data_IF_903608221083
#
_entry.id   IF_903608221083
#
_cell.length_a   1.000
_cell.length_b   1.000
_cell.length_c   1.000
_cell.angle_alpha   90.00
_cell.angle_beta   90.00
_cell.angle_gamma   90.00
#
_symmetry.space_group_name_H-M   'P 1'
#
loop_
_entity.id
_entity.type
_entity.pdbx_description
1 polymer ?
2 non-polymer ?
3 non-polymer ?
4 non-polymer ?
5 water ?
#
# COMPACT_ATOMS: atom_id res chain seq x y z
N UNK A 3 -13.64 9.01 7.83
CA UNK A 3 -13.76 9.88 6.65
C UNK A 3 -12.58 9.66 5.71
N UNK A 4 -12.83 9.99 4.46
CA UNK A 4 -11.80 9.89 3.45
C UNK A 4 -11.10 11.20 3.38
N UNK A 5 -9.89 11.25 3.94
CA UNK A 5 -9.10 12.48 3.95
C UNK A 5 -8.44 12.71 2.59
N UNK A 6 -8.37 13.99 2.22
CA UNK A 6 -7.77 14.42 1.00
C UNK A 6 -6.45 15.05 1.32
N UNK A 7 -5.40 14.49 0.71
CA UNK A 7 -4.02 14.84 1.03
C UNK A 7 -3.28 15.47 -0.16
N UNK A 8 -2.53 16.52 0.12
CA UNK A 8 -1.61 17.11 -0.84
C UNK A 8 -0.18 16.96 -0.28
N UNK A 9 0.70 16.31 -1.06
CA UNK A 9 2.06 15.99 -0.70
C UNK A 9 2.85 16.36 -1.94
N UNK A 10 3.57 17.47 -1.85
CA UNK A 10 4.28 18.01 -2.99
C UNK A 10 5.50 18.82 -2.54
N UNK A 11 6.54 18.83 -3.38
CA UNK A 11 7.73 19.63 -3.16
C UNK A 11 7.76 20.88 -4.04
N UNK A 12 8.33 21.94 -3.49
CA UNK A 12 8.39 23.20 -4.20
C UNK A 12 9.59 24.03 -3.67
N UNK A 13 10.03 24.99 -4.43
CA UNK A 13 11.14 25.86 -4.07
C UNK A 13 10.68 26.90 -3.06
N UNK A 14 11.61 27.70 -2.53
CA UNK A 14 11.23 28.73 -1.57
C UNK A 14 10.19 29.71 -2.18
N UNK A 15 10.42 30.00 -3.46
CA UNK A 15 9.52 30.81 -4.32
C UNK A 15 8.33 30.06 -4.98
N UNK A 16 8.02 28.87 -4.47
CA UNK A 16 6.73 28.22 -4.68
C UNK A 16 6.58 27.69 -6.12
N UNK A 17 7.71 27.41 -6.73
CA UNK A 17 7.72 26.71 -8.00
C UNK A 17 7.83 25.19 -7.83
N UNK A 18 7.02 24.44 -8.60
CA UNK A 18 7.01 22.98 -8.52
C UNK A 18 7.77 22.31 -9.68
N UNK A 19 8.08 23.06 -10.72
CA UNK A 19 8.85 22.54 -11.82
C UNK A 19 9.38 23.72 -12.55
N UNK A 20 10.30 23.46 -13.45
CA UNK A 20 10.75 24.56 -14.28
C UNK A 20 9.77 24.77 -15.39
N UNK A 21 10.17 25.73 -16.19
CA UNK A 21 9.52 26.10 -17.42
C UNK A 21 9.06 24.84 -18.21
N UNK A 22 9.96 23.87 -18.32
CA UNK A 22 9.70 22.62 -19.08
C UNK A 22 8.87 21.57 -18.33
N UNK A 23 8.52 21.82 -17.06
CA UNK A 23 7.91 20.75 -16.26
C UNK A 23 8.95 19.83 -15.67
N UNK A 24 10.24 20.15 -15.78
CA UNK A 24 11.34 19.35 -15.20
C UNK A 24 11.47 19.60 -13.70
N UNK A 25 11.76 18.55 -12.91
CA UNK A 25 11.99 18.70 -11.45
C UNK A 25 13.45 18.49 -10.99
N UNK A 26 14.37 18.37 -11.95
CA UNK A 26 15.73 18.01 -11.63
C UNK A 26 16.47 19.04 -10.78
N UNK A 27 16.17 20.32 -10.94
CA UNK A 27 16.81 21.34 -10.07
C UNK A 27 16.27 21.39 -8.65
N UNK A 28 15.06 20.88 -8.45
CA UNK A 28 14.58 20.67 -7.09
C UNK A 28 15.32 19.46 -6.48
N UNK A 29 15.39 18.34 -7.20
CA UNK A 29 16.14 17.19 -6.73
C UNK A 29 17.64 17.47 -6.46
N UNK A 30 18.25 18.27 -7.32
CA UNK A 30 19.66 18.65 -7.18
C UNK A 30 19.95 19.36 -5.84
N UNK A 31 18.93 19.94 -5.25
CA UNK A 31 19.11 20.90 -4.09
C UNK A 31 18.73 20.30 -2.73
N UNK A 32 18.66 18.98 -2.69
CA UNK A 32 18.60 18.22 -1.45
C UNK A 32 20.03 18.10 -0.92
N UNK A 33 20.19 18.28 0.38
CA UNK A 33 21.51 18.21 0.99
C UNK A 33 21.56 17.19 2.16
N UNK A 34 21.93 15.98 1.85
CA UNK A 34 22.11 14.95 2.86
C UNK A 34 21.53 13.66 2.34
N UNK A 35 21.75 12.58 3.07
CA UNK A 35 21.31 11.27 2.63
C UNK A 35 20.41 10.55 3.67
N UNK A 36 19.83 11.28 4.63
CA UNK A 36 19.06 10.68 5.70
C UNK A 36 17.72 10.30 5.16
N UNK A 37 17.11 9.26 5.71
CA UNK A 37 15.80 8.80 5.18
C UNK A 37 14.69 9.70 5.65
N UNK A 38 13.62 9.78 4.85
CA UNK A 38 12.33 10.36 5.30
C UNK A 38 11.22 9.41 4.93
N UNK A 39 10.24 9.29 5.82
CA UNK A 39 9.16 8.31 5.70
C UNK A 39 7.83 8.91 5.33
N UNK A 40 7.76 10.23 5.07
CA UNK A 40 6.47 10.91 4.78
C UNK A 40 5.78 10.30 3.60
N UNK A 41 6.56 10.04 2.57
CA UNK A 41 5.98 9.47 1.38
C UNK A 41 5.38 8.07 1.60
N UNK A 42 6.18 7.16 2.18
CA UNK A 42 5.69 5.82 2.44
C UNK A 42 4.51 5.79 3.41
N UNK A 43 4.55 6.66 4.42
CA UNK A 43 3.49 6.79 5.40
C UNK A 43 2.16 7.21 4.77
N UNK A 44 2.21 8.32 4.03
CA UNK A 44 1.06 8.85 3.28
C UNK A 44 0.59 7.78 2.35
N UNK A 45 1.50 7.21 1.58
CA UNK A 45 1.09 6.26 0.51
C UNK A 45 0.35 5.06 1.06
N UNK A 46 0.71 4.65 2.26
CA UNK A 46 0.10 3.47 2.90
C UNK A 46 -1.37 3.74 3.26
N UNK A 47 -1.75 5.01 3.43
CA UNK A 47 -3.07 5.43 3.88
C UNK A 47 -4.06 5.70 2.74
N UNK A 48 -3.57 5.76 1.50
CA UNK A 48 -4.41 6.08 0.35
C UNK A 48 -4.85 4.82 -0.43
N UNK A 49 -6.03 4.92 -1.06
CA UNK A 49 -6.43 3.99 -2.06
C UNK A 49 -6.60 4.63 -3.46
N UNK A 50 -6.39 5.95 -3.55
CA UNK A 50 -6.73 6.69 -4.74
C UNK A 50 -5.74 7.82 -4.95
N UNK A 51 -5.30 7.98 -6.20
CA UNK A 51 -4.54 9.12 -6.65
C UNK A 51 -5.29 9.91 -7.73
N UNK A 52 -5.23 11.22 -7.68
CA UNK A 52 -5.96 12.06 -8.63
C UNK A 52 -4.92 12.97 -9.23
N UNK A 53 -4.88 13.09 -10.55
CA UNK A 53 -3.91 13.94 -11.21
C UNK A 53 -4.44 14.35 -12.59
N UNK A 54 -3.76 15.31 -13.18
CA UNK A 54 -4.10 15.81 -14.52
C UNK A 54 -3.34 15.00 -15.56
N UNK A 55 -3.64 15.25 -16.82
CA UNK A 55 -3.12 14.47 -17.93
C UNK A 55 -1.61 14.59 -18.08
N UNK A 56 -1.07 15.78 -17.90
CA UNK A 56 0.40 15.95 -18.02
C UNK A 56 1.18 15.23 -16.90
N UNK A 57 0.65 15.28 -15.68
CA UNK A 57 1.30 14.63 -14.55
C UNK A 57 1.28 13.11 -14.76
N UNK A 58 0.16 12.60 -15.27
CA UNK A 58 0.01 11.16 -15.60
C UNK A 58 1.03 10.70 -16.61
N UNK A 59 1.19 11.50 -17.65
CA UNK A 59 2.17 11.19 -18.66
C UNK A 59 3.58 11.26 -18.07
N UNK A 60 3.90 12.31 -17.35
CA UNK A 60 5.20 12.39 -16.69
C UNK A 60 5.49 11.20 -15.77
N UNK A 61 4.53 10.83 -14.93
CA UNK A 61 4.74 9.74 -13.98
C UNK A 61 4.88 8.40 -14.70
N UNK A 62 4.08 8.16 -15.73
CA UNK A 62 4.18 6.90 -16.45
C UNK A 62 5.50 6.82 -17.20
N UNK A 63 6.03 7.94 -17.68
CA UNK A 63 7.27 7.92 -18.44
C UNK A 63 8.49 8.03 -17.51
N UNK A 64 8.60 9.17 -16.82
CA UNK A 64 9.80 9.52 -16.07
C UNK A 64 9.94 8.82 -14.70
N UNK A 65 8.83 8.50 -14.04
CA UNK A 65 8.89 7.98 -12.67
C UNK A 65 8.74 6.46 -12.62
N UNK A 66 8.00 5.90 -13.57
CA UNK A 66 7.75 4.47 -13.61
C UNK A 66 8.84 3.80 -14.45
N UNK A 67 9.74 3.02 -13.78
CA UNK A 67 10.89 2.43 -14.50
C UNK A 67 10.66 1.00 -15.02
N UNK A 68 9.62 0.35 -14.51
CA UNK A 68 9.33 -1.07 -14.80
C UNK A 68 7.83 -1.39 -14.97
N UNK A 69 6.99 -0.52 -14.40
CA UNK A 69 5.56 -0.42 -14.74
C UNK A 69 5.00 0.76 -13.94
N UNK A 70 3.77 1.15 -14.28
CA UNK A 70 3.15 2.35 -13.73
C UNK A 70 3.27 2.33 -12.21
N UNK A 71 3.93 3.37 -11.68
CA UNK A 71 4.26 3.46 -10.25
C UNK A 71 3.02 3.35 -9.35
N UNK A 72 1.86 3.82 -9.81
CA UNK A 72 0.68 3.84 -8.94
C UNK A 72 -0.36 2.85 -9.41
N UNK A 73 0.11 1.82 -10.11
CA UNK A 73 -0.76 0.74 -10.59
C UNK A 73 -1.47 0.03 -9.44
N UNK A 74 -0.88 0.11 -8.24
CA UNK A 74 -1.44 -0.50 -7.05
C UNK A 74 -2.50 0.36 -6.34
N UNK A 75 -2.97 1.44 -7.00
CA UNK A 75 -4.01 2.32 -6.47
C UNK A 75 -5.01 2.63 -7.60
N UNK A 76 -6.15 3.22 -7.22
CA UNK A 76 -7.13 3.73 -8.15
C UNK A 76 -6.73 5.12 -8.62
N UNK A 77 -6.64 5.30 -9.94
CA UNK A 77 -6.21 6.56 -10.50
C UNK A 77 -7.38 7.29 -11.16
N UNK A 78 -7.57 8.56 -10.83
CA UNK A 78 -8.40 9.47 -11.64
C UNK A 78 -7.54 10.43 -12.41
N UNK A 79 -7.79 10.56 -13.70
CA UNK A 79 -7.11 11.52 -14.54
C UNK A 79 -8.17 12.58 -14.89
N UNK A 80 -7.97 13.79 -14.40
CA UNK A 80 -8.91 14.90 -14.61
C UNK A 80 -8.43 15.66 -15.83
N UNK A 81 -9.21 15.50 -16.90
CA UNK A 81 -8.83 15.94 -18.23
C UNK A 81 -10.09 15.95 -19.10
N UNK A 82 -10.06 16.80 -20.12
CA UNK A 82 -11.10 16.81 -21.14
C UNK A 82 -10.85 15.77 -22.26
N UNK A 83 -9.64 15.20 -22.30
CA UNK A 83 -9.27 14.13 -23.22
C UNK A 83 -10.10 12.89 -22.98
N UNK A 84 -10.61 12.30 -24.06
CA UNK A 84 -11.44 11.11 -23.92
C UNK A 84 -10.60 9.82 -23.96
N UNK A 85 -9.99 9.48 -22.83
CA UNK A 85 -9.21 8.24 -22.71
C UNK A 85 -10.05 7.00 -22.44
N UNK A 86 -9.38 5.87 -22.35
CA UNK A 86 -10.05 4.60 -22.22
C UNK A 86 -10.00 4.16 -20.73
N UNK A 87 -11.17 4.10 -20.08
CA UNK A 87 -11.23 3.73 -18.67
C UNK A 87 -10.89 2.25 -18.51
N UNK A 88 -10.29 1.95 -17.36
CA UNK A 88 -10.08 0.61 -16.91
C UNK A 88 -10.59 0.48 -15.50
N UNK A 89 -10.57 -0.75 -15.03
CA UNK A 89 -10.81 -1.05 -13.66
C UNK A 89 -9.98 -0.27 -12.68
N UNK A 90 -8.79 0.19 -13.07
CA UNK A 90 -7.92 0.96 -12.18
C UNK A 90 -7.67 2.42 -12.55
N UNK A 91 -8.13 2.83 -13.73
CA UNK A 91 -7.92 4.19 -14.22
C UNK A 91 -9.19 4.76 -14.79
N UNK A 92 -9.56 5.95 -14.33
CA UNK A 92 -10.80 6.58 -14.78
C UNK A 92 -10.51 7.98 -15.21
N UNK A 93 -10.98 8.32 -16.41
CA UNK A 93 -10.87 9.68 -16.95
C UNK A 93 -12.07 10.50 -16.49
N UNK A 94 -11.82 11.68 -15.94
CA UNK A 94 -12.85 12.53 -15.33
C UNK A 94 -12.92 13.86 -16.05
N UNK A 95 -14.03 14.13 -16.71
CA UNK A 95 -14.16 15.28 -17.59
C UNK A 95 -14.84 16.47 -16.91
N UNK A 96 -15.24 16.30 -15.66
CA UNK A 96 -15.89 17.36 -14.90
C UNK A 96 -14.83 18.01 -14.02
N UNK A 97 -15.22 18.90 -13.10
CA UNK A 97 -14.26 19.66 -12.34
C UNK A 97 -13.59 18.78 -11.26
N UNK A 98 -12.33 19.06 -10.92
CA UNK A 98 -11.74 18.36 -9.78
C UNK A 98 -12.56 18.48 -8.47
N UNK A 99 -13.11 19.67 -8.19
CA UNK A 99 -14.01 19.85 -7.02
C UNK A 99 -15.20 18.87 -7.02
N UNK A 100 -15.90 18.74 -8.16
CA UNK A 100 -16.99 17.74 -8.24
C UNK A 100 -16.48 16.33 -8.01
N UNK A 101 -15.28 16.01 -8.49
CA UNK A 101 -14.73 14.64 -8.24
C UNK A 101 -14.52 14.35 -6.78
N UNK A 102 -13.90 15.30 -6.08
CA UNK A 102 -13.55 15.13 -4.70
C UNK A 102 -14.83 15.05 -3.85
N UNK A 103 -15.82 15.87 -4.15
CA UNK A 103 -17.08 15.81 -3.37
C UNK A 103 -17.79 14.48 -3.53
N UNK A 104 -17.79 13.94 -4.74
CA UNK A 104 -18.38 12.63 -4.98
C UNK A 104 -17.62 11.52 -4.27
N UNK A 105 -16.31 11.49 -4.42
CA UNK A 105 -15.48 10.49 -3.74
C UNK A 105 -15.73 10.48 -2.25
N UNK A 106 -15.81 11.65 -1.64
CA UNK A 106 -15.98 11.78 -0.20
C UNK A 106 -17.30 11.17 0.33
N UNK A 107 -18.30 11.06 -0.54
CA UNK A 107 -19.54 10.37 -0.23
C UNK A 107 -19.42 8.85 -0.47
N UNK A 108 -18.23 8.34 -0.78
CA UNK A 108 -18.11 6.93 -1.08
C UNK A 108 -17.29 6.21 -0.04
N UNK A 109 -17.39 4.89 -0.06
CA UNK A 109 -16.67 4.09 0.91
C UNK A 109 -15.19 3.98 0.47
N UNK A 110 -14.23 4.19 1.37
CA UNK A 110 -12.84 3.95 1.01
C UNK A 110 -11.86 4.59 1.93
N UNK A 111 -10.59 4.63 1.51
CA UNK A 111 -9.50 5.21 2.30
C UNK A 111 -9.16 6.64 1.84
N UNK A 112 -7.95 7.09 2.11
CA UNK A 112 -7.58 8.46 1.76
C UNK A 112 -7.23 8.67 0.27
N UNK A 113 -7.13 9.95 -0.11
CA UNK A 113 -6.98 10.34 -1.48
C UNK A 113 -5.81 11.32 -1.61
N UNK A 114 -4.85 10.97 -2.47
CA UNK A 114 -3.77 11.87 -2.81
C UNK A 114 -3.99 12.66 -4.08
N UNK A 115 -3.97 14.01 -3.94
CA UNK A 115 -3.97 14.93 -5.08
C UNK A 115 -2.49 15.19 -5.52
N UNK A 116 -2.09 14.62 -6.63
CA UNK A 116 -0.67 14.59 -7.04
C UNK A 116 -0.28 15.89 -7.72
N UNK A 117 -1.10 16.36 -8.65
CA UNK A 117 -0.77 17.55 -9.43
C UNK A 117 -1.45 17.48 -10.78
N UNK A 118 -1.34 18.53 -11.61
CA UNK A 118 -0.54 19.72 -11.32
C UNK A 118 -1.32 20.85 -10.65
N UNK A 119 -0.84 22.06 -10.86
CA UNK A 119 -1.44 23.27 -10.24
C UNK A 119 -2.92 23.50 -10.58
N UNK A 120 -3.35 23.12 -11.80
CA UNK A 120 -4.76 23.24 -12.22
C UNK A 120 -5.70 22.29 -11.53
N UNK A 121 -5.18 21.20 -10.99
CA UNK A 121 -5.93 20.27 -10.16
C UNK A 121 -5.94 20.70 -8.67
N UNK A 122 -4.77 21.10 -8.19
CA UNK A 122 -4.54 21.41 -6.79
C UNK A 122 -5.17 22.74 -6.40
N UNK A 123 -4.96 23.78 -7.19
CA UNK A 123 -5.39 25.11 -6.81
C UNK A 123 -6.90 25.19 -6.55
N UNK A 124 -7.74 24.64 -7.46
CA UNK A 124 -9.16 24.73 -7.12
C UNK A 124 -9.58 24.01 -5.86
N UNK A 125 -8.91 22.89 -5.54
CA UNK A 125 -9.23 22.13 -4.35
C UNK A 125 -8.85 22.86 -3.08
N UNK A 126 -7.72 23.60 -3.08
CA UNK A 126 -7.38 24.46 -1.95
C UNK A 126 -8.38 25.61 -1.81
N UNK A 127 -8.70 26.28 -2.92
CA UNK A 127 -9.67 27.36 -2.92
C UNK A 127 -10.97 26.90 -2.30
N UNK A 128 -11.40 25.70 -2.68
CA UNK A 128 -12.64 25.12 -2.13
C UNK A 128 -12.48 24.60 -0.69
N UNK A 129 -11.30 24.69 -0.08
CA UNK A 129 -11.07 24.21 1.29
C UNK A 129 -11.35 22.73 1.38
N UNK A 130 -10.97 21.96 0.37
CA UNK A 130 -11.27 20.51 0.33
C UNK A 130 -10.06 19.62 0.66
N UNK A 131 -8.88 20.22 0.83
CA UNK A 131 -7.72 19.49 1.30
C UNK A 131 -7.78 19.37 2.86
N UNK A 132 -7.72 18.16 3.36
CA UNK A 132 -7.64 17.89 4.83
C UNK A 132 -6.27 17.98 5.43
N UNK A 133 -5.27 17.45 4.74
CA UNK A 133 -3.89 17.49 5.17
C UNK A 133 -2.99 17.93 4.03
N UNK A 134 -2.13 18.90 4.39
CA UNK A 134 -1.09 19.46 3.51
C UNK A 134 0.26 19.00 4.03
N UNK A 135 1.01 18.29 3.20
CA UNK A 135 2.43 17.98 3.49
C UNK A 135 3.23 18.70 2.44
N UNK A 136 3.80 19.84 2.80
CA UNK A 136 4.43 20.74 1.84
C UNK A 136 5.93 20.75 2.14
N UNK A 137 6.73 20.40 1.12
CA UNK A 137 8.19 20.20 1.28
C UNK A 137 8.88 21.32 0.55
N UNK A 138 9.59 22.19 1.27
CA UNK A 138 10.29 23.28 0.66
C UNK A 138 11.74 22.91 0.49
N UNK A 139 12.23 23.13 -0.73
CA UNK A 139 13.57 22.76 -1.13
C UNK A 139 14.39 24.04 -1.04
N UNK A 140 15.66 23.95 -0.57
CA UNK A 140 16.48 25.16 -0.33
C UNK A 140 17.08 25.79 -1.60
N UNK A 141 16.17 26.39 -2.37
CA UNK A 141 16.48 27.00 -3.66
C UNK A 141 15.41 28.01 -4.03
N UNK A 142 15.84 29.16 -4.51
CA UNK A 142 14.94 30.04 -5.30
C UNK A 142 15.09 29.62 -6.76
N UNK A 143 14.00 29.17 -7.38
CA UNK A 143 14.05 28.68 -8.75
C UNK A 143 14.03 29.85 -9.76
N UNK A 144 13.32 30.92 -9.41
CA UNK A 144 13.34 32.20 -10.16
C UNK A 144 12.37 32.27 -11.34
N UNK A 145 11.78 31.12 -11.71
CA UNK A 145 10.80 31.03 -12.81
C UNK A 145 10.30 29.58 -12.83
N UNK A 146 9.29 29.30 -13.64
CA UNK A 146 8.75 27.96 -13.77
C UNK A 146 7.26 27.89 -13.53
N UNK A 147 6.79 26.72 -13.09
CA UNK A 147 5.37 26.49 -12.78
C UNK A 147 5.12 26.71 -11.30
N UNK A 148 4.27 27.69 -11.02
CA UNK A 148 4.06 28.08 -9.62
C UNK A 148 2.79 27.38 -9.12
N UNK A 149 2.85 26.88 -7.90
CA UNK A 149 1.67 26.39 -7.19
C UNK A 149 1.04 27.50 -6.31
N UNK A 150 -0.27 27.43 -6.12
CA UNK A 150 -1.01 28.49 -5.40
C UNK A 150 -0.80 29.89 -5.95
N UNK A 151 -0.79 30.03 -7.29
CA UNK A 151 -0.52 31.30 -7.92
C UNK A 151 -1.51 32.34 -7.45
N UNK A 152 -2.80 32.06 -7.54
CA UNK A 152 -3.74 33.12 -7.18
C UNK A 152 -5.07 32.47 -6.88
N UNK A 153 -5.22 32.01 -5.64
CA UNK A 153 -6.39 31.27 -5.25
C UNK A 153 -7.63 32.19 -5.18
N UNK A 154 -7.47 33.49 -4.99
CA UNK A 154 -8.59 34.44 -4.91
C UNK A 154 -9.61 34.18 -3.77
N UNK A 155 -9.20 33.45 -2.74
CA UNK A 155 -9.97 33.25 -1.50
C UNK A 155 -8.90 33.16 -0.40
N UNK A 156 -9.23 33.62 0.80
CA UNK A 156 -8.43 33.35 1.98
C UNK A 156 -8.77 31.97 2.45
N UNK A 157 -7.73 31.18 2.69
CA UNK A 157 -7.92 29.81 3.21
C UNK A 157 -7.02 29.64 4.46
N UNK A 158 -7.56 29.94 5.64
CA UNK A 158 -6.82 29.67 6.88
C UNK A 158 -6.62 28.17 7.08
N UNK A 159 -5.45 27.80 7.57
CA UNK A 159 -5.11 26.40 7.93
C UNK A 159 -4.44 26.39 9.31
N UNK A 160 -4.17 25.19 9.82
CA UNK A 160 -3.51 24.99 11.11
C UNK A 160 -2.23 24.21 11.02
N UNK A 161 -1.17 24.70 11.64
CA UNK A 161 0.10 23.96 11.61
C UNK A 161 0.04 22.82 12.61
N UNK A 162 0.17 21.60 12.10
CA UNK A 162 0.27 20.35 12.89
C UNK A 162 1.75 20.03 13.27
N UNK A 163 2.71 20.31 12.39
CA UNK A 163 4.09 19.92 12.66
C UNK A 163 4.99 20.53 11.64
N UNK A 164 6.27 20.63 11.97
CA UNK A 164 7.28 21.11 11.01
C UNK A 164 8.61 20.48 11.39
N UNK A 165 9.37 20.07 10.39
CA UNK A 165 10.70 19.56 10.63
C UNK A 165 11.50 19.59 9.36
N UNK A 166 12.80 19.32 9.52
CA UNK A 166 13.79 19.35 8.42
C UNK A 166 14.44 17.97 8.21
N UNK A 167 14.57 17.57 6.95
CA UNK A 167 15.37 16.38 6.60
C UNK A 167 16.18 16.76 5.36
N UNK A 168 17.49 16.55 5.42
CA UNK A 168 18.33 16.84 4.26
C UNK A 168 18.16 18.29 3.74
N UNK A 169 17.99 19.22 4.67
CA UNK A 169 17.75 20.68 4.44
C UNK A 169 16.44 21.04 3.76
N UNK A 170 15.61 20.04 3.53
CA UNK A 170 14.19 20.21 3.13
C UNK A 170 13.30 20.49 4.36
N UNK A 171 12.40 21.46 4.23
CA UNK A 171 11.45 21.77 5.27
C UNK A 171 10.17 21.06 4.94
N UNK A 172 9.76 20.23 5.86
CA UNK A 172 8.47 19.55 5.80
C UNK A 172 7.48 20.24 6.70
N UNK A 173 6.49 20.91 6.10
CA UNK A 173 5.44 21.62 6.84
C UNK A 173 4.14 20.88 6.66
N UNK A 174 3.50 20.52 7.77
CA UNK A 174 2.30 19.74 7.76
C UNK A 174 1.17 20.57 8.34
N UNK A 175 0.21 20.89 7.50
CA UNK A 175 -0.96 21.74 7.88
C UNK A 175 -2.21 20.92 7.80
N UNK A 176 -3.18 21.32 8.59
CA UNK A 176 -4.47 20.69 8.55
C UNK A 176 -5.53 21.76 8.27
N UNK A 177 -6.58 21.30 7.60
CA UNK A 177 -7.81 22.10 7.38
C UNK A 177 -8.30 22.64 8.73
N UNK A 178 -8.63 23.90 8.75
CA UNK A 178 -9.09 24.63 9.93
C UNK A 178 -10.41 24.05 10.38
N UNK B 3 -18.76 -11.37 3.38
CA UNK B 3 -18.28 -11.28 4.78
C UNK B 3 -16.76 -10.96 4.84
N UNK B 4 -16.19 -11.08 6.04
CA UNK B 4 -14.75 -11.03 6.26
C UNK B 4 -14.18 -12.36 5.81
N UNK B 5 -13.44 -12.35 4.71
CA UNK B 5 -12.84 -13.56 4.25
C UNK B 5 -11.45 -13.74 4.91
N UNK B 6 -11.17 -14.98 5.29
CA UNK B 6 -9.92 -15.39 5.89
C UNK B 6 -9.07 -16.00 4.79
N UNK B 7 -7.87 -15.46 4.62
CA UNK B 7 -7.01 -15.71 3.47
C UNK B 7 -5.68 -16.31 3.91
N UNK B 8 -5.24 -17.35 3.20
CA UNK B 8 -3.89 -17.88 3.38
C UNK B 8 -3.07 -17.57 2.12
N UNK B 9 -1.96 -16.85 2.27
CA UNK B 9 -1.10 -16.47 1.15
C UNK B 9 0.31 -16.91 1.55
N UNK B 10 0.78 -17.98 0.94
CA UNK B 10 2.03 -18.59 1.37
C UNK B 10 2.74 -19.22 0.20
N UNK B 11 4.07 -19.22 0.26
CA UNK B 11 4.95 -19.83 -0.73
C UNK B 11 5.66 -21.00 -0.12
N UNK B 12 5.65 -22.12 -0.86
CA UNK B 12 6.31 -23.34 -0.45
C UNK B 12 7.03 -24.08 -1.61
N UNK B 13 7.98 -24.94 -1.27
CA UNK B 13 8.65 -25.83 -2.23
C UNK B 13 7.65 -26.88 -2.73
N UNK B 14 8.03 -27.62 -3.79
CA UNK B 14 7.21 -28.71 -4.37
C UNK B 14 6.89 -29.74 -3.28
N UNK B 15 7.88 -30.00 -2.44
CA UNK B 15 7.74 -30.85 -1.22
C UNK B 15 7.20 -30.17 0.09
N UNK B 16 6.48 -29.06 -0.08
CA UNK B 16 5.68 -28.42 0.92
C UNK B 16 6.41 -27.89 2.15
N UNK B 17 7.63 -27.46 1.92
CA UNK B 17 8.35 -26.71 2.94
C UNK B 17 8.24 -25.20 2.75
N UNK B 18 8.04 -24.48 3.87
CA UNK B 18 7.85 -23.02 3.86
C UNK B 18 9.09 -22.30 4.33
N UNK B 19 10.03 -23.04 4.92
CA UNK B 19 11.35 -22.49 5.33
C UNK B 19 12.30 -23.66 5.49
N UNK B 20 13.60 -23.39 5.52
CA UNK B 20 14.58 -24.47 5.63
C UNK B 20 14.78 -24.75 7.11
N UNK B 21 15.68 -25.69 7.42
CA UNK B 21 15.96 -26.09 8.81
C UNK B 21 16.29 -24.89 9.71
N UNK B 22 16.91 -23.85 9.16
CA UNK B 22 17.27 -22.67 9.94
C UNK B 22 16.12 -21.66 10.02
N UNK B 23 14.93 -22.02 9.54
CA UNK B 23 13.79 -21.10 9.48
C UNK B 23 13.96 -20.04 8.41
N UNK B 24 14.98 -20.20 7.55
CA UNK B 24 15.33 -19.22 6.50
C UNK B 24 14.58 -19.45 5.18
N UNK B 25 14.41 -18.37 4.41
CA UNK B 25 13.71 -18.38 3.10
C UNK B 25 14.56 -17.80 1.93
N UNK B 26 15.88 -17.83 2.07
CA UNK B 26 16.82 -17.35 1.03
C UNK B 26 16.70 -18.12 -0.30
N UNK B 27 16.28 -19.37 -0.20
CA UNK B 27 15.97 -20.21 -1.36
C UNK B 27 14.72 -19.82 -2.19
N UNK B 28 13.79 -19.07 -1.63
CA UNK B 28 12.56 -18.70 -2.36
C UNK B 28 12.89 -17.80 -3.58
N UNK B 29 13.53 -16.66 -3.30
CA UNK B 29 14.02 -15.77 -4.35
C UNK B 29 15.04 -16.43 -5.28
N UNK B 30 15.90 -17.26 -4.72
CA UNK B 30 16.93 -17.91 -5.50
C UNK B 30 16.37 -18.85 -6.61
N UNK B 31 15.11 -19.27 -6.44
CA UNK B 31 14.43 -20.22 -7.37
C UNK B 31 13.25 -19.60 -8.16
N UNK B 32 13.20 -18.27 -8.14
CA UNK B 32 12.39 -17.49 -9.10
C UNK B 32 13.19 -17.35 -10.37
N UNK B 33 12.56 -17.70 -11.49
CA UNK B 33 13.22 -17.63 -12.79
C UNK B 33 12.49 -16.64 -13.71
N UNK B 34 12.95 -15.40 -13.72
CA UNK B 34 12.33 -14.37 -14.57
C UNK B 34 12.05 -13.12 -13.76
N UNK B 35 11.70 -12.04 -14.46
CA UNK B 35 11.47 -10.77 -13.81
C UNK B 35 10.08 -10.18 -14.09
N UNK B 36 9.12 -10.99 -14.54
CA UNK B 36 7.78 -10.44 -14.84
C UNK B 36 7.07 -10.10 -13.50
N UNK B 37 6.23 -9.07 -13.46
CA UNK B 37 5.54 -8.73 -12.20
C UNK B 37 4.42 -9.72 -11.87
N UNK B 38 4.16 -9.93 -10.58
CA UNK B 38 2.92 -10.57 -10.12
C UNK B 38 2.27 -9.67 -9.09
N UNK B 39 0.94 -9.58 -9.18
CA UNK B 39 0.15 -8.66 -8.32
C UNK B 39 -0.60 -9.37 -7.19
N UNK B 40 -0.36 -10.66 -6.99
CA UNK B 40 -1.16 -11.42 -6.02
C UNK B 40 -1.00 -10.86 -4.63
N UNK B 41 0.23 -10.54 -4.26
CA UNK B 41 0.47 -10.01 -2.93
C UNK B 41 -0.20 -8.66 -2.75
N UNK B 42 0.04 -7.73 -3.67
CA UNK B 42 -0.50 -6.37 -3.54
C UNK B 42 -2.04 -6.37 -3.56
N UNK B 43 -2.62 -7.25 -4.35
CA UNK B 43 -4.07 -7.41 -4.45
C UNK B 43 -4.70 -7.93 -3.12
N UNK B 44 -4.08 -8.95 -2.54
CA UNK B 44 -4.52 -9.52 -1.26
C UNK B 44 -4.34 -8.42 -0.18
N UNK B 45 -3.17 -7.80 -0.13
CA UNK B 45 -2.89 -6.84 0.93
C UNK B 45 -3.90 -5.65 0.94
N UNK B 46 -4.39 -5.28 -0.23
CA UNK B 46 -5.35 -4.18 -0.34
C UNK B 46 -6.72 -4.55 0.20
N UNK B 47 -7.02 -5.85 0.26
CA UNK B 47 -8.31 -6.33 0.73
C UNK B 47 -8.35 -6.59 2.23
N UNK B 48 -7.19 -6.74 2.85
CA UNK B 48 -7.13 -7.07 4.27
C UNK B 48 -7.06 -5.82 5.17
N UNK B 49 -7.59 -5.93 6.37
CA UNK B 49 -7.35 -4.92 7.42
C UNK B 49 -6.65 -5.53 8.64
N UNK B 50 -6.41 -6.84 8.61
CA UNK B 50 -5.93 -7.61 9.75
C UNK B 50 -4.90 -8.66 9.34
N UNK B 51 -3.80 -8.77 10.10
CA UNK B 51 -2.88 -9.89 9.95
C UNK B 51 -2.88 -10.72 11.23
N UNK B 52 -2.78 -12.02 11.07
CA UNK B 52 -2.69 -12.94 12.20
C UNK B 52 -1.42 -13.77 12.10
N UNK B 53 -0.69 -13.87 13.22
CA UNK B 53 0.59 -14.58 13.20
C UNK B 53 1.01 -15.11 14.55
N UNK B 54 1.92 -16.07 14.52
CA UNK B 54 2.47 -16.64 15.72
C UNK B 54 3.63 -15.79 16.15
N UNK B 55 4.14 -16.07 17.35
CA UNK B 55 5.23 -15.28 17.94
C UNK B 55 6.49 -15.27 17.10
N UNK B 56 6.84 -16.39 16.49
CA UNK B 56 8.11 -16.49 15.77
C UNK B 56 8.06 -15.73 14.47
N UNK B 57 6.99 -15.91 13.72
CA UNK B 57 6.75 -15.13 12.51
C UNK B 57 6.82 -13.64 12.85
N UNK B 58 6.20 -13.22 13.94
CA UNK B 58 6.25 -11.81 14.29
C UNK B 58 7.70 -11.36 14.44
N UNK B 59 8.53 -12.17 15.11
CA UNK B 59 9.91 -11.83 15.41
C UNK B 59 10.77 -11.85 14.14
N UNK B 60 10.48 -12.76 13.22
CA UNK B 60 11.18 -12.77 11.93
C UNK B 60 10.76 -11.59 11.06
N UNK B 61 9.51 -11.18 11.19
CA UNK B 61 8.95 -10.10 10.36
C UNK B 61 9.59 -8.79 10.78
N UNK B 62 9.66 -8.58 12.09
CA UNK B 62 10.22 -7.36 12.67
C UNK B 62 11.75 -7.41 12.92
N UNK B 63 12.45 -8.40 12.35
CA UNK B 63 13.93 -8.45 12.38
C UNK B 63 14.47 -8.58 10.96
N UNK B 64 14.09 -9.66 10.28
CA UNK B 64 14.44 -9.89 8.86
C UNK B 64 13.29 -9.50 7.91
N UNK B 69 11.24 -0.05 10.14
CA UNK B 69 9.78 0.09 10.15
C UNK B 69 9.12 -1.30 10.13
N UNK B 70 8.09 -1.49 10.97
CA UNK B 70 7.31 -2.76 10.99
C UNK B 70 6.37 -2.82 9.79
N UNK B 71 6.48 -3.92 9.03
CA UNK B 71 5.87 -4.02 7.69
C UNK B 71 4.36 -3.92 7.66
N UNK B 72 3.68 -4.41 8.72
CA UNK B 72 2.21 -4.38 8.78
C UNK B 72 1.71 -3.35 9.80
N UNK B 73 2.46 -2.25 9.94
CA UNK B 73 2.03 -1.10 10.76
C UNK B 73 0.73 -0.44 10.22
N UNK B 74 0.51 -0.56 8.92
CA UNK B 74 -0.74 -0.11 8.31
C UNK B 74 -1.95 -1.08 8.44
N UNK B 75 -1.82 -2.15 9.23
CA UNK B 75 -2.92 -3.09 9.52
C UNK B 75 -3.04 -3.40 11.03
N UNK B 76 -4.16 -4.00 11.44
CA UNK B 76 -4.30 -4.57 12.79
C UNK B 76 -3.61 -5.95 12.89
N UNK B 77 -2.75 -6.11 13.88
CA UNK B 77 -2.01 -7.35 14.07
C UNK B 77 -2.48 -8.10 15.32
N UNK B 78 -2.65 -9.40 15.16
CA UNK B 78 -2.81 -10.33 16.27
C UNK B 78 -1.63 -11.25 16.33
N UNK B 79 -0.96 -11.29 17.48
CA UNK B 79 0.09 -12.27 17.73
C UNK B 79 -0.52 -13.37 18.61
N UNK B 80 -0.59 -14.57 18.04
CA UNK B 80 -1.17 -15.73 18.72
C UNK B 80 -0.01 -16.46 19.41
N UNK B 81 0.16 -16.15 20.69
CA UNK B 81 1.25 -16.65 21.52
C UNK B 81 0.76 -16.76 22.96
N UNK B 82 1.34 -17.71 23.69
CA UNK B 82 1.13 -17.81 25.15
C UNK B 82 1.92 -16.77 25.94
N UNK B 83 2.96 -16.18 25.37
CA UNK B 83 3.68 -15.17 26.13
C UNK B 83 2.84 -13.90 26.27
N UNK B 84 2.78 -13.45 27.52
CA UNK B 84 1.83 -12.45 28.03
C UNK B 84 2.16 -11.00 27.68
N UNK B 85 2.67 -10.73 26.48
CA UNK B 85 3.03 -9.38 26.06
C UNK B 85 1.94 -8.32 26.28
N UNK B 86 2.35 -7.06 26.24
CA UNK B 86 1.42 -5.93 26.35
C UNK B 86 0.87 -5.47 25.01
N UNK B 87 -0.44 -5.27 24.95
CA UNK B 87 -1.12 -4.87 23.73
C UNK B 87 -0.77 -3.42 23.42
N UNK B 88 -1.00 -3.04 22.17
CA UNK B 88 -1.02 -1.64 21.77
C UNK B 88 -2.24 -1.45 20.89
N UNK B 89 -2.40 -0.22 20.41
CA UNK B 89 -3.49 0.12 19.49
C UNK B 89 -3.58 -0.75 18.25
N UNK B 90 -2.44 -1.10 17.66
CA UNK B 90 -2.42 -1.89 16.44
C UNK B 90 -1.89 -3.32 16.57
N UNK B 91 -1.33 -3.68 17.72
CA UNK B 91 -0.79 -5.02 17.91
C UNK B 91 -1.38 -5.63 19.18
N UNK B 92 -2.18 -6.68 18.99
CA UNK B 92 -2.79 -7.43 20.08
C UNK B 92 -2.15 -8.80 20.24
N UNK B 93 -2.00 -9.21 21.50
CA UNK B 93 -1.60 -10.56 21.84
C UNK B 93 -2.83 -11.42 22.09
N UNK B 94 -2.77 -12.66 21.64
CA UNK B 94 -3.90 -13.60 21.73
C UNK B 94 -3.43 -14.91 22.33
N UNK B 95 -3.97 -15.22 23.51
CA UNK B 95 -3.50 -16.35 24.32
C UNK B 95 -4.40 -17.58 24.21
N UNK B 96 -5.54 -17.47 23.54
CA UNK B 96 -6.37 -18.63 23.24
C UNK B 96 -6.02 -19.19 21.86
N UNK B 97 -6.82 -20.15 21.37
CA UNK B 97 -6.49 -20.87 20.14
C UNK B 97 -6.72 -20.01 18.90
N UNK B 98 -5.95 -20.28 17.81
CA UNK B 98 -6.21 -19.63 16.50
C UNK B 98 -7.66 -19.73 16.03
N UNK B 99 -8.24 -20.92 16.13
CA UNK B 99 -9.65 -21.13 15.80
C UNK B 99 -10.59 -20.22 16.59
N UNK B 100 -10.37 -20.07 17.90
CA UNK B 100 -11.24 -19.18 18.70
C UNK B 100 -11.11 -17.72 18.24
N UNK B 101 -9.88 -17.26 17.97
CA UNK B 101 -9.68 -15.92 17.40
C UNK B 101 -10.44 -15.73 16.09
N UNK B 102 -10.27 -16.62 15.12
CA UNK B 102 -10.86 -16.40 13.77
C UNK B 102 -12.41 -16.39 13.84
N UNK B 103 -12.99 -17.30 14.60
CA UNK B 103 -14.44 -17.31 14.82
C UNK B 103 -15.01 -15.97 15.35
N UNK B 104 -14.25 -15.34 16.25
CA UNK B 104 -14.66 -14.07 16.82
C UNK B 104 -14.50 -12.94 15.80
N UNK B 105 -13.32 -12.83 15.18
CA UNK B 105 -13.05 -11.87 14.10
C UNK B 105 -14.12 -11.95 13.02
N UNK B 106 -14.48 -13.16 12.61
CA UNK B 106 -15.51 -13.35 11.58
C UNK B 106 -16.89 -12.75 11.91
N UNK B 107 -17.20 -12.51 13.18
CA UNK B 107 -18.49 -11.91 13.55
C UNK B 107 -18.45 -10.39 13.53
N UNK B 108 -17.24 -9.86 13.32
CA UNK B 108 -16.99 -8.44 13.50
C UNK B 108 -17.00 -7.71 12.18
N UNK B 109 -17.18 -6.40 12.29
CA UNK B 109 -17.15 -5.54 11.15
C UNK B 109 -15.71 -5.44 10.68
N UNK B 110 -15.51 -5.30 9.39
CA UNK B 110 -14.18 -5.12 8.86
C UNK B 110 -13.99 -5.82 7.54
N UNK B 111 -12.74 -5.83 7.09
CA UNK B 111 -12.33 -6.32 5.81
C UNK B 111 -11.68 -7.72 5.93
N UNK B 112 -10.91 -8.13 4.96
CA UNK B 112 -10.43 -9.52 4.96
C UNK B 112 -9.31 -9.69 5.99
N UNK B 113 -8.92 -10.94 6.24
CA UNK B 113 -7.93 -11.25 7.27
C UNK B 113 -6.86 -12.14 6.63
N UNK B 114 -5.59 -11.77 6.79
CA UNK B 114 -4.50 -12.61 6.32
C UNK B 114 -3.86 -13.44 7.46
N UNK B 115 -3.89 -14.76 7.30
CA UNK B 115 -3.21 -15.69 8.22
C UNK B 115 -1.78 -15.90 7.68
N UNK B 116 -0.79 -15.31 8.34
CA UNK B 116 0.57 -15.20 7.78
C UNK B 116 1.35 -16.49 8.05
N UNK B 117 1.37 -16.90 9.30
CA UNK B 117 2.05 -18.13 9.68
C UNK B 117 2.20 -18.17 11.17
N UNK B 118 2.79 -19.23 11.76
CA UNK B 118 3.41 -20.34 11.02
C UNK B 118 2.48 -21.53 10.93
N UNK B 119 3.04 -22.74 10.76
CA UNK B 119 2.21 -23.95 10.65
C UNK B 119 1.25 -24.15 11.82
N UNK B 120 1.66 -23.77 13.03
CA UNK B 120 0.82 -23.97 14.22
C UNK B 120 -0.39 -23.06 14.24
N UNK B 121 -0.32 -21.94 13.52
CA UNK B 121 -1.48 -21.06 13.34
C UNK B 121 -2.34 -21.53 12.19
N UNK B 122 -1.68 -21.78 11.05
CA UNK B 122 -2.32 -22.19 9.82
C UNK B 122 -3.03 -23.54 9.85
N UNK B 123 -2.35 -24.57 10.35
CA UNK B 123 -2.86 -25.96 10.27
C UNK B 123 -4.23 -26.11 10.96
N UNK B 124 -4.40 -25.61 12.21
CA UNK B 124 -5.70 -25.73 12.86
C UNK B 124 -6.84 -25.02 12.11
N UNK B 125 -6.51 -23.95 11.38
CA UNK B 125 -7.51 -23.22 10.63
C UNK B 125 -7.96 -24.01 9.39
N UNK B 126 -7.04 -24.71 8.74
CA UNK B 126 -7.38 -25.58 7.62
C UNK B 126 -8.20 -26.76 8.10
N UNK B 127 -7.75 -27.40 9.18
CA UNK B 127 -8.45 -28.53 9.76
C UNK B 127 -9.89 -28.15 10.09
N UNK B 128 -10.09 -26.95 10.64
CA UNK B 128 -11.45 -26.47 10.98
C UNK B 128 -12.23 -25.98 9.77
N UNK B 129 -11.60 -26.00 8.59
CA UNK B 129 -12.20 -25.48 7.37
C UNK B 129 -12.60 -24.01 7.47
N UNK B 130 -11.78 -23.21 8.14
CA UNK B 130 -12.08 -21.79 8.36
C UNK B 130 -11.37 -20.82 7.40
N UNK B 131 -10.59 -21.38 6.46
CA UNK B 131 -9.91 -20.58 5.45
C UNK B 131 -10.88 -20.47 4.26
N UNK B 132 -11.06 -19.25 3.79
CA UNK B 132 -11.99 -18.98 2.68
C UNK B 132 -11.31 -19.02 1.33
N UNK B 133 -10.14 -18.41 1.29
CA UNK B 133 -9.34 -18.36 0.07
C UNK B 133 -7.92 -18.80 0.35
N UNK B 134 -7.46 -19.77 -0.46
CA UNK B 134 -6.06 -20.23 -0.45
C UNK B 134 -5.32 -19.73 -1.69
N UNK B 135 -4.25 -18.95 -1.48
CA UNK B 135 -3.31 -18.57 -2.55
C UNK B 135 -1.97 -19.23 -2.19
N UNK B 136 -1.73 -20.37 -2.81
CA UNK B 136 -0.59 -21.22 -2.58
C UNK B 136 0.36 -21.08 -3.76
N UNK B 137 1.57 -20.58 -3.48
CA UNK B 137 2.63 -20.40 -4.49
C UNK B 137 3.72 -21.44 -4.34
N UNK B 138 3.87 -22.26 -5.38
CA UNK B 138 4.87 -23.32 -5.36
C UNK B 138 6.11 -22.87 -6.10
N UNK B 139 7.22 -22.96 -5.41
CA UNK B 139 8.55 -22.57 -5.93
C UNK B 139 9.16 -23.83 -6.60
N UNK B 140 9.83 -23.69 -7.77
CA UNK B 140 10.32 -24.88 -8.50
C UNK B 140 11.59 -25.53 -7.89
N UNK B 141 11.43 -26.15 -6.73
CA UNK B 141 12.57 -26.75 -5.98
C UNK B 141 12.00 -27.76 -5.04
N UNK B 142 12.69 -28.89 -4.92
CA UNK B 142 12.50 -29.81 -3.77
C UNK B 142 13.53 -29.38 -2.72
N UNK B 143 13.07 -28.96 -1.54
CA UNK B 143 13.96 -28.39 -0.51
C UNK B 143 14.63 -29.49 0.31
N UNK B 144 13.90 -30.58 0.52
CA UNK B 144 14.48 -31.79 1.06
C UNK B 144 14.38 -31.90 2.58
N UNK B 145 14.18 -30.76 3.24
CA UNK B 145 13.98 -30.70 4.70
C UNK B 145 13.58 -29.28 5.10
N UNK B 146 13.26 -29.09 6.39
CA UNK B 146 12.78 -27.79 6.89
C UNK B 146 11.40 -27.85 7.52
N UNK B 147 10.66 -26.77 7.40
CA UNK B 147 9.39 -26.60 8.12
C UNK B 147 8.28 -26.83 7.16
N UNK B 148 7.53 -27.90 7.38
CA UNK B 148 6.46 -28.30 6.49
C UNK B 148 5.13 -27.70 6.91
N UNK B 149 4.38 -27.21 5.93
CA UNK B 149 2.99 -26.79 6.13
C UNK B 149 2.03 -27.94 5.80
N UNK B 150 0.89 -27.98 6.49
CA UNK B 150 -0.10 -29.04 6.28
C UNK B 150 0.53 -30.42 6.54
N UNK B 151 1.38 -30.53 7.57
CA UNK B 151 2.02 -31.82 7.91
C UNK B 151 1.03 -33.00 8.05
N UNK B 152 0.06 -32.81 8.92
CA UNK B 152 -0.87 -33.86 9.30
C UNK B 152 -2.12 -33.23 9.92
N UNK B 153 -3.02 -32.79 9.06
CA UNK B 153 -4.30 -32.17 9.46
C UNK B 153 -5.29 -33.07 10.12
N UNK B 154 -5.17 -34.38 9.85
CA UNK B 154 -5.99 -35.45 10.41
C UNK B 154 -7.49 -35.31 10.14
N UNK B 155 -7.79 -34.66 9.02
CA UNK B 155 -9.14 -34.29 8.59
C UNK B 155 -9.00 -34.18 7.08
N UNK B 156 -9.97 -34.69 6.34
CA UNK B 156 -10.03 -34.39 4.92
C UNK B 156 -10.75 -33.09 4.69
N UNK B 157 -10.13 -32.19 3.94
CA UNK B 157 -10.69 -30.89 3.67
C UNK B 157 -10.77 -30.66 2.14
N UNK B 158 -11.87 -31.08 1.51
CA UNK B 158 -11.99 -30.83 0.06
C UNK B 158 -12.10 -29.33 -0.19
N UNK B 159 -11.54 -28.85 -1.28
CA UNK B 159 -11.65 -27.42 -1.65
C UNK B 159 -11.92 -27.36 -3.15
N UNK B 160 -12.08 -26.15 -3.66
CA UNK B 160 -12.39 -25.92 -5.04
C UNK B 160 -11.33 -25.05 -5.71
N UNK B 161 -10.90 -25.47 -6.87
CA UNK B 161 -9.91 -24.68 -7.61
C UNK B 161 -10.59 -23.54 -8.34
N UNK B 162 -10.12 -22.33 -8.09
CA UNK B 162 -10.71 -21.13 -8.68
C UNK B 162 -9.87 -20.72 -9.91
N UNK B 163 -8.55 -20.86 -9.82
CA UNK B 163 -7.62 -20.50 -10.89
C UNK B 163 -6.24 -21.07 -10.65
N UNK B 164 -5.44 -21.17 -11.70
CA UNK B 164 -4.01 -21.52 -11.58
C UNK B 164 -3.25 -20.83 -12.68
N UNK B 165 -2.04 -20.37 -12.39
CA UNK B 165 -1.20 -19.79 -13.42
C UNK B 165 0.24 -19.82 -12.99
N UNK B 166 1.14 -19.49 -13.92
CA UNK B 166 2.60 -19.42 -13.67
C UNK B 166 3.13 -17.99 -13.86
N UNK B 167 3.99 -17.54 -12.96
CA UNK B 167 4.76 -16.36 -13.18
C UNK B 167 6.18 -16.69 -12.77
N UNK B 168 7.12 -16.46 -13.67
CA UNK B 168 8.54 -16.69 -13.34
C UNK B 168 8.86 -18.09 -12.83
N UNK B 169 8.12 -19.08 -13.35
CA UNK B 169 8.23 -20.52 -13.00
C UNK B 169 7.65 -20.88 -11.63
N UNK B 170 7.00 -19.92 -10.98
CA UNK B 170 6.26 -20.14 -9.74
C UNK B 170 4.81 -20.41 -10.12
N UNK B 171 4.22 -21.44 -9.52
CA UNK B 171 2.85 -21.80 -9.76
C UNK B 171 2.02 -21.17 -8.69
N UNK B 172 1.02 -20.40 -9.11
CA UNK B 172 0.00 -19.84 -8.24
C UNK B 172 -1.27 -20.61 -8.39
N UNK B 173 -1.66 -21.30 -7.33
CA UNK B 173 -2.88 -22.12 -7.25
C UNK B 173 -3.81 -21.39 -6.31
N UNK B 174 -5.00 -21.04 -6.79
CA UNK B 174 -5.97 -20.34 -5.95
C UNK B 174 -7.15 -21.29 -5.72
N UNK B 175 -7.38 -21.60 -4.45
CA UNK B 175 -8.47 -22.50 -4.02
C UNK B 175 -9.46 -21.76 -3.16
N UNK B 176 -10.69 -22.24 -3.14
CA UNK B 176 -11.72 -21.67 -2.29
C UNK B 176 -12.39 -22.72 -1.43
N UNK B 177 -12.79 -22.32 -0.22
CA UNK B 177 -13.58 -23.16 0.70
C UNK B 177 -14.76 -23.75 -0.06
N UNK B 178 -14.98 -25.05 0.06
CA UNK B 178 -16.09 -25.70 -0.63
C UNK B 178 -17.42 -25.24 -0.06
X LIG C 1 5.05 12.98 -8.66
X LIG C 1 7.25 15.08 -2.72
X LIG C 1 6.58 12.46 -4.96
X LIG C 1 9.14 15.55 -1.58
X LIG C 1 11.32 16.07 -2.46
X LIG C 1 13.89 14.38 -4.20
X LIG C 1 13.04 16.53 -3.81
X LIG C 1 11.84 17.37 -5.78
X LIG C 1 9.79 16.49 -7.14
X LIG D 1 -1.62 18.55 -15.14
X LIG D 1 -0.40 19.31 -15.30
X LIG D 1 -2.64 19.18 -14.34
X LIG D 1 -1.17 17.29 -14.62
X LIG D 1 -2.18 18.33 -16.44
X LIG E 1 -6.78 18.98 -20.24
X LIG E 1 -6.46 19.15 -21.65
X LIG E 1 -6.15 20.05 -19.47
X LIG E 1 -6.17 17.71 -19.88
X LIG E 1 -8.23 19.06 -20.03
X LIG F 1 -9.77 15.17 -26.91
X LIG F 1 -9.70 13.75 -26.75
X LIG F 1 -8.57 15.69 -27.69
X LIG F 1 -7.47 14.80 -27.51
X LIG G 1 4.36 -19.73 21.79
X LIG G 1 4.64 -18.45 21.11
X LIG G 1 5.34 -19.86 22.87
X LIG G 1 4.56 -20.87 20.90
X LIG G 1 2.99 -19.71 22.32
X LIG H 1 4.92 -19.17 14.72
X LIG H 1 4.83 -17.85 14.09
X LIG H 1 5.27 -19.05 16.14
X LIG H 1 6.00 -19.83 14.01
X LIG H 1 3.66 -19.91 14.67
#
# INVERSE_FOLDING_TARGET
>A
GXARKVILFIAMSIDNYIADDQGAVDWLEKNVHGTESDDSYEKMYSKIDTVIMGRTTYEQVTQKLSPEKYVYADRQTYIVTSHLGEDTDKIKYWKQSPVELVKRIQKEKGKDVWIVGGAKIIDPLVQANLIDTYILTTVPIFLGSGIRLFDRLEEQVPVRLIDVYQKNELVYSIYQRG
>B
GXARKVILFIAMSIDNYIADDQGAVDWLEKNVHGTESDDSYEKMYSKIDTVIMGRTTYEQVTQKLSPEKYVYADRQTYIVTSHLGEDTDKIKYWKQSPVELVKRIQKEKGKDVWIVGGAKIIDPLVQANLIDTYILTTVPIFLGSGIRLFDRLEEQVPVRLIDVYQKNELVYSIYQRG
>C hetero
1 UNL O1 O2 O3 O4 O5 O6 O7 O8 O9
>D hetero
1 SO4 S O1 O2 O3 O4
>E hetero
1 SO4 S O1 O2 O3 O4
>F hetero
1 EDO C1 O1 C2 O2
>G hetero
1 SO4 S O1 O2 O3 O4
>H hetero
1 SO4 S O1 O2 O3 O4
#
